data_IF_976704830071
#
_entry.id   IF_976704830071
#
_cell.length_a   1.000
_cell.length_b   1.000
_cell.length_c   1.000
_cell.angle_alpha   90.00
_cell.angle_beta   90.00
_cell.angle_gamma   90.00
#
_symmetry.space_group_name_H-M   'P 1'
#
loop_
_entity.id
_entity.type
_entity.pdbx_description
1 polymer ?
#
# COMPACT_ATOMS: atom_id res chain seq x y z
N UNK A 1 22.18 -76.42 -9.18
CA UNK A 1 20.76 -76.88 -8.73
C UNK A 1 20.31 -75.57 -8.72
N UNK A 2 18.77 -75.29 -9.19
CA UNK A 2 18.04 -74.20 -9.63
C UNK A 2 17.48 -73.70 -8.02
N UNK A 3 17.04 -73.00 -8.12
CA UNK A 3 15.24 -72.20 -7.80
C UNK A 3 15.67 -70.45 -7.36
N UNK A 4 14.88 -69.81 -7.66
CA UNK A 4 13.92 -69.43 -8.08
C UNK A 4 12.95 -68.31 -7.93
N UNK A 5 12.49 -67.22 -8.47
CA UNK A 5 12.04 -65.86 -8.64
C UNK A 5 10.88 -66.12 -7.76
N UNK A 6 10.77 -65.00 -6.73
CA UNK A 6 9.27 -65.23 -6.23
C UNK A 6 8.66 -63.86 -6.50
N UNK A 7 7.51 -63.78 -7.63
CA UNK A 7 6.58 -62.47 -7.64
C UNK A 7 5.26 -62.72 -6.78
N UNK A 8 5.31 -61.82 -5.43
CA UNK A 8 3.98 -61.71 -4.93
C UNK A 8 3.58 -60.62 -5.25
N UNK A 9 1.47 -60.78 -5.83
CA UNK A 9 0.62 -60.67 -6.38
C UNK A 9 -0.24 -60.67 -4.76
N UNK A 10 -1.20 -59.66 -5.04
CA UNK A 10 -1.89 -59.81 -4.49
C UNK A 10 -2.00 -58.32 -3.25
N UNK A 11 -3.42 -58.07 -2.86
CA UNK A 11 -4.71 -57.25 -3.05
C UNK A 11 -4.63 -56.07 -3.20
N UNK A 12 -5.44 -55.53 -3.98
CA UNK A 12 -7.00 -54.69 -4.14
C UNK A 12 -7.64 -54.87 -2.86
N UNK A 13 -7.98 -53.90 -1.63
CA UNK A 13 -8.86 -53.96 -1.22
C UNK A 13 -9.40 -52.72 -1.24
N UNK A 14 -10.42 -52.29 -1.52
CA UNK A 14 -11.26 -50.95 -1.62
C UNK A 14 -12.77 -51.57 -0.72
N UNK A 15 -12.22 -50.94 0.48
CA UNK A 15 -13.88 -50.60 1.22
C UNK A 15 -13.66 -48.96 1.63
N UNK A 16 -14.24 -48.25 0.69
CA UNK A 16 -15.35 -47.13 1.55
C UNK A 16 -15.61 -46.90 2.29
N UNK A 17 -15.92 -45.82 2.95
CA UNK A 17 -16.38 -44.96 3.83
C UNK A 17 -16.31 -44.07 4.65
N UNK A 18 -15.57 -43.11 4.70
CA UNK A 18 -16.79 -41.60 5.59
C UNK A 18 -15.55 -41.33 6.73
N UNK A 19 -15.32 -40.16 7.13
CA UNK A 19 -14.58 -39.46 7.71
C UNK A 19 -13.44 -39.21 8.61
N UNK A 20 -12.85 -38.60 8.39
CA UNK A 20 -12.72 -37.07 8.47
C UNK A 20 -11.47 -36.17 7.18
N UNK A 21 -12.49 -35.60 6.55
CA UNK A 21 -11.86 -34.47 5.52
C UNK A 21 -10.79 -33.47 6.79
N UNK A 22 -9.50 -33.07 7.21
CA UNK A 22 -8.79 -32.01 7.09
C UNK A 22 -7.45 -32.39 6.12
N UNK A 23 -7.74 -32.72 5.08
CA UNK A 23 -6.62 -32.09 4.00
C UNK A 23 -5.88 -30.81 4.36
N UNK A 24 -5.33 -30.53 4.73
CA UNK A 24 -4.57 -29.29 4.39
C UNK A 24 -5.14 -28.43 2.64
N UNK A 25 -6.12 -27.78 2.41
CA UNK A 25 -6.55 -27.50 1.54
C UNK A 25 -4.82 -26.15 1.02
N UNK A 26 -4.25 -26.73 0.32
CA UNK A 26 -3.06 -26.12 -0.26
C UNK A 26 -3.84 -25.06 -1.23
N UNK A 27 -4.03 -23.65 -0.65
CA UNK A 27 -4.46 -22.56 -1.66
C UNK A 27 -4.39 -22.92 -2.83
N UNK A 28 -4.54 -22.76 -4.13
CA UNK A 28 -3.98 -22.94 -5.32
C UNK A 28 -3.03 -21.15 -5.07
N UNK A 29 -1.87 -21.00 -5.18
CA UNK A 29 -1.30 -19.77 -5.74
C UNK A 29 -2.01 -18.87 -6.65
N UNK A 30 -2.26 -17.74 -6.22
CA UNK A 30 -3.52 -16.81 -7.44
C UNK A 30 -2.61 -17.32 -8.42
N UNK A 31 -3.35 -18.23 -9.64
CA UNK A 31 -2.90 -17.88 -10.64
C UNK A 31 -3.67 -16.52 -11.31
N UNK A 32 -2.28 -15.71 -11.19
CA UNK A 32 -2.17 -14.13 -11.65
C UNK A 32 -1.90 -14.56 -13.41
N UNK A 33 -2.73 -14.33 -14.10
CA UNK A 33 -2.66 -13.82 -15.77
C UNK A 33 -1.72 -12.87 -15.81
N UNK A 34 -0.47 -13.96 -15.94
CA UNK A 34 0.76 -12.75 -16.64
C UNK A 34 0.41 -11.84 -17.81
N UNK A 35 -0.77 -12.37 -18.64
CA UNK A 35 -0.90 -11.51 -19.92
C UNK A 35 -1.73 -9.98 -20.01
N UNK A 36 -1.64 -9.81 -18.26
CA UNK A 36 -2.09 -8.00 -18.03
C UNK A 36 -1.24 -7.10 -17.04
N UNK A 37 0.20 -8.10 -17.29
CA UNK A 37 1.48 -7.42 -16.70
C UNK A 37 1.94 -6.51 -17.13
N UNK A 38 2.24 -5.20 -17.13
CA UNK A 38 3.04 -4.30 -17.96
C UNK A 38 4.48 -4.68 -18.32
N UNK A 39 4.62 -4.72 -19.39
CA UNK A 39 6.39 -4.83 -19.86
C UNK A 39 6.74 -3.73 -19.59
N UNK A 40 6.30 -2.23 -19.75
CA UNK A 40 6.86 -0.98 -19.12
C UNK A 40 6.73 -0.27 -18.33
N UNK A 41 7.99 0.30 -17.21
CA UNK A 41 7.09 0.73 -16.20
C UNK A 41 8.16 2.73 -15.99
N UNK A 42 7.58 3.42 -15.67
CA UNK A 42 8.31 4.70 -15.81
C UNK A 42 7.46 5.77 -15.10
N UNK A 43 8.35 6.88 -14.34
CA UNK A 43 7.97 7.69 -13.76
C UNK A 43 8.32 8.97 -14.06
N UNK A 44 7.33 9.86 -14.40
CA UNK A 44 7.63 11.12 -14.81
C UNK A 44 6.87 12.48 -13.87
N UNK A 45 7.95 13.14 -14.15
CA UNK A 45 7.20 14.70 -13.42
C UNK A 45 6.49 15.21 -14.59
N UNK A 46 5.30 16.21 -14.19
CA UNK A 46 4.30 16.81 -14.62
C UNK A 46 4.02 18.32 -14.16
N UNK A 47 3.33 19.59 -15.31
CA UNK A 47 3.57 20.62 -14.30
C UNK A 47 2.19 20.98 -13.65
N UNK A 48 1.31 20.00 -13.06
CA UNK A 48 0.45 20.87 -12.69
C UNK A 48 0.30 20.28 -11.26
N UNK A 49 -1.14 20.27 -10.66
CA UNK A 49 -1.24 19.91 -8.88
C UNK A 49 -0.45 18.56 -8.11
N UNK A 50 -0.60 17.75 -9.62
CA UNK A 50 -0.17 16.18 -9.82
C UNK A 50 1.29 16.12 -10.21
N UNK A 51 2.09 16.00 -9.60
CA UNK A 51 3.59 16.39 -9.99
C UNK A 51 4.31 15.09 -11.05
N UNK A 52 3.58 14.49 -10.14
CA UNK A 52 4.35 13.00 -11.16
C UNK A 52 3.19 11.86 -11.42
N UNK A 53 3.03 11.39 -12.26
CA UNK A 53 2.43 9.86 -13.32
C UNK A 53 3.48 8.58 -12.92
N UNK A 54 2.85 7.30 -13.15
CA UNK A 54 3.43 6.23 -13.44
C UNK A 54 2.89 5.82 -14.76
N UNK A 55 3.95 5.29 -15.58
CA UNK A 55 3.68 4.75 -16.95
C UNK A 55 3.51 3.51 -17.04
N UNK A 56 2.52 2.56 -17.16
CA UNK A 56 2.67 0.97 -17.29
C UNK A 56 2.17 1.31 -18.71
N UNK A 57 3.04 0.63 -19.78
CA UNK A 57 2.75 0.13 -20.76
C UNK A 57 2.33 1.35 -22.06
N UNK A 58 2.73 2.30 -21.31
CA UNK A 58 2.30 3.87 -22.00
C UNK A 58 0.76 4.63 -21.67
N UNK A 59 0.36 3.56 -20.61
CA UNK A 59 -0.94 4.69 -19.83
C UNK A 59 -0.08 5.17 -18.65
N UNK A 60 -0.40 6.67 -18.77
CA UNK A 60 -0.18 6.95 -17.26
C UNK A 60 -1.17 7.34 -16.18
N UNK A 61 -0.87 6.62 -14.94
CA UNK A 61 -1.63 6.76 -13.84
C UNK A 61 -0.99 8.05 -12.98
N UNK A 62 -1.81 8.87 -12.53
CA UNK A 62 -1.46 10.04 -12.04
C UNK A 62 -1.15 9.80 -10.28
N UNK A 63 -0.10 9.97 -9.61
CA UNK A 63 0.08 10.15 -8.47
C UNK A 63 -0.62 10.54 -7.60
N UNK A 64 -0.23 10.76 -6.31
CA UNK A 64 -1.21 11.45 -5.08
C UNK A 64 -0.51 12.92 -5.22
N UNK A 65 -1.23 13.88 -4.84
CA UNK A 65 -0.98 15.55 -4.61
C UNK A 65 -0.17 15.33 -3.52
N UNK A 66 1.20 16.26 -3.92
CA UNK A 66 1.63 16.92 -3.10
C UNK A 66 2.07 18.01 -2.74
N UNK A 67 2.57 18.43 -1.05
CA UNK A 67 2.61 20.22 -1.35
C UNK A 67 3.98 20.64 -1.73
N UNK A 68 4.30 21.88 -2.70
CA UNK A 68 5.45 22.54 -3.19
C UNK A 68 6.52 22.25 -2.14
N UNK A 69 6.35 22.94 -1.28
CA UNK A 69 7.36 23.51 -0.33
C UNK A 69 6.28 22.79 0.65
N UNK A 70 7.03 21.56 1.72
CA UNK A 70 6.62 20.30 2.62
C UNK A 70 6.86 21.48 4.40
N UNK A 71 8.10 22.50 4.23
CA UNK A 71 8.54 22.95 5.31
C UNK A 71 7.72 24.15 5.44
N UNK A 72 7.10 24.96 4.03
CA UNK A 72 5.89 26.03 4.35
C UNK A 72 5.01 25.64 4.71
N UNK A 73 4.27 24.15 4.15
CA UNK A 73 3.15 23.67 4.23
C UNK A 73 2.77 23.46 5.70
N UNK A 74 3.89 23.24 6.79
CA UNK A 74 3.91 23.01 7.57
C UNK A 74 4.20 24.45 8.65
N UNK A 75 4.56 25.56 8.07
CA UNK A 75 4.82 27.09 8.75
C UNK A 75 3.37 27.55 8.72
N UNK A 76 2.65 27.55 7.68
CA UNK A 76 1.61 27.77 7.45
C UNK A 76 0.35 26.84 8.00
N UNK A 77 0.27 25.65 8.43
CA UNK A 77 -0.54 24.94 9.12
C UNK A 77 -0.65 25.32 10.32
N UNK A 78 0.73 25.68 11.11
CA UNK A 78 0.66 26.04 12.54
C UNK A 78 0.29 27.43 12.74
N UNK A 79 0.42 28.51 11.65
CA UNK A 79 -0.15 29.85 11.93
C UNK A 79 -1.89 29.47 11.77
N UNK A 80 -2.54 28.68 10.85
CA UNK A 80 -3.52 28.60 10.64
C UNK A 80 -4.13 27.88 11.81
N UNK A 81 -4.15 26.80 12.42
CA UNK A 81 -4.43 26.09 13.21
C UNK A 81 -3.76 25.81 15.16
N UNK A 82 -3.02 27.18 15.53
CA UNK A 82 -2.40 27.09 16.68
C UNK A 82 -3.24 26.70 17.70
N UNK A 83 -4.58 26.79 17.98
CA UNK A 83 -5.35 26.23 19.25
C UNK A 83 -5.20 24.89 18.91
N UNK A 84 -5.35 24.18 18.10
CA UNK A 84 -5.90 22.57 17.88
C UNK A 84 -4.33 22.12 18.16
N UNK A 85 -3.23 22.73 17.76
CA UNK A 85 -1.86 22.53 18.09
C UNK A 85 -1.29 22.27 19.63
N UNK A 86 -2.19 23.35 20.13
CA UNK A 86 -2.06 23.71 21.45
C UNK A 86 -2.66 22.74 22.72
N UNK A 87 -3.97 22.35 22.02
CA UNK A 87 -4.67 21.34 22.48
C UNK A 87 -4.13 19.92 22.31
N UNK A 88 -3.55 19.55 21.34
CA UNK A 88 -2.80 18.37 21.16
C UNK A 88 -1.35 18.36 22.16
N UNK A 89 -0.79 19.51 21.97
CA UNK A 89 0.22 19.45 22.93
C UNK A 89 0.39 19.03 24.11
N UNK A 90 -1.21 20.06 25.03
CA UNK A 90 -1.55 19.80 26.52
C UNK A 90 -1.65 18.24 26.64
N UNK A 91 -2.74 17.56 25.48
CA UNK A 91 -2.68 16.15 25.81
C UNK A 91 -1.28 14.96 25.86
N UNK A 92 -0.23 15.66 25.33
CA UNK A 92 1.23 14.81 25.13
C UNK A 92 2.22 15.19 25.69
N UNK A 93 2.69 14.84 26.85
CA UNK A 93 4.21 15.37 26.55
C UNK A 93 5.53 15.13 25.94
N UNK A 94 4.92 14.32 25.16
CA UNK A 94 6.51 13.76 23.95
C UNK A 94 6.06 14.74 22.65
N UNK A 95 4.79 15.27 22.38
CA UNK A 95 4.71 16.20 21.32
C UNK A 95 5.47 17.77 21.24
N UNK A 96 6.71 17.58 21.07
CA UNK A 96 7.44 18.89 20.51
C UNK A 96 6.65 19.96 19.67
N UNK A 97 7.36 20.73 19.17
CA UNK A 97 6.90 21.63 17.75
C UNK A 97 6.45 21.05 16.30
N UNK A 98 5.74 21.14 16.09
CA UNK A 98 4.78 20.47 14.64
C UNK A 98 6.27 20.44 14.01
N UNK A 99 6.20 19.13 13.15
CA UNK A 99 7.70 19.54 12.13
C UNK A 99 7.76 18.18 11.60
N UNK A 100 8.28 18.37 10.31
CA UNK A 100 8.51 16.54 9.63
C UNK A 100 8.60 15.34 10.12
N UNK A 101 9.31 15.83 11.17
CA UNK A 101 9.92 14.00 12.17
C UNK A 101 8.76 13.88 12.90
N UNK A 102 8.01 14.42 13.04
CA UNK A 102 6.73 13.99 13.75
C UNK A 102 4.79 14.48 13.54
N UNK A 103 4.49 15.16 12.18
CA UNK A 103 3.67 14.90 11.85
C UNK A 103 3.24 13.85 12.13
N UNK A 104 2.89 12.58 12.08
CA UNK A 104 2.16 11.64 12.13
C UNK A 104 1.98 11.41 13.59
N UNK A 105 2.68 11.66 14.85
CA UNK A 105 2.26 11.67 16.08
C UNK A 105 1.23 12.87 16.36
N UNK A 106 0.95 14.04 15.46
CA UNK A 106 0.31 14.48 15.62
C UNK A 106 -1.53 14.29 15.26
N UNK A 107 -1.03 13.74 13.86
CA UNK A 107 -2.97 13.41 13.29
C UNK A 107 -3.20 11.85 13.82
N UNK A 108 -1.75 11.28 14.45
CA UNK A 108 -2.80 9.90 15.64
C UNK A 108 -2.92 10.53 17.01
N UNK A 109 -2.52 11.56 17.68
CA UNK A 109 -3.16 12.75 18.30
C UNK A 109 -4.09 12.81 18.26
N UNK A 110 -4.78 13.98 17.19
CA UNK A 110 -5.77 14.28 16.49
C UNK A 110 -6.71 13.37 16.58
N UNK A 111 -6.54 11.97 15.99
CA UNK A 111 -7.94 10.87 15.78
C UNK A 111 -7.99 10.46 17.19
N UNK A 112 -7.17 10.49 17.90
CA UNK A 112 -7.95 9.93 19.36
C UNK A 112 -8.21 11.17 20.07
N UNK A 113 -8.56 12.33 19.71
CA UNK A 113 -9.84 13.21 20.10
C UNK A 113 -10.38 12.89 19.61
N UNK A 114 -11.92 12.72 21.01
CA UNK A 114 -13.14 12.70 20.42
C UNK A 114 -14.37 14.33 20.28
N UNK A 115 -13.42 15.10 20.03
CA UNK A 115 -14.09 16.67 21.01
C UNK A 115 -14.52 16.97 19.45
N UNK A 116 -16.24 17.51 19.24
CA UNK A 116 -16.50 17.19 18.12
C UNK A 116 -15.85 18.98 17.58
N UNK A 117 -16.68 18.85 16.17
CA UNK A 117 -16.61 20.03 15.07
C UNK A 117 -15.53 21.17 15.70
N UNK A 118 -14.57 20.79 15.18
CA UNK A 118 -13.48 21.95 15.22
C UNK A 118 -12.61 21.88 13.90
N UNK A 119 -13.20 23.70 13.55
CA UNK A 119 -12.58 23.54 12.63
C UNK A 119 -11.05 23.69 12.33
N UNK A 120 -10.42 23.92 12.94
CA UNK A 120 -8.92 24.09 12.82
C UNK A 120 -8.79 22.05 13.26
N UNK A 121 -9.33 21.51 13.69
CA UNK A 121 -9.45 20.27 13.81
C UNK A 121 -9.25 19.33 12.48
N UNK A 122 -10.35 19.61 11.82
CA UNK A 122 -11.06 19.59 10.36
C UNK A 122 -9.64 19.87 9.58
N UNK A 123 -9.29 21.26 9.73
CA UNK A 123 -7.92 21.41 8.87
C UNK A 123 -6.68 21.13 9.10
N UNK A 124 -6.69 20.59 10.08
CA UNK A 124 -4.73 19.61 10.65
C UNK A 124 -5.71 18.44 10.01
N UNK A 125 -6.75 17.77 10.14
CA UNK A 125 -7.03 16.30 9.43
C UNK A 125 -6.83 16.39 7.90
N UNK A 126 -7.59 17.48 7.22
CA UNK A 126 -6.66 17.91 5.63
C UNK A 126 -5.58 17.81 5.29
N UNK A 127 -4.75 18.94 6.29
CA UNK A 127 -3.41 19.13 6.20
C UNK A 127 -2.56 17.54 6.12
N UNK A 128 -2.76 16.79 7.11
CA UNK A 128 -2.25 15.36 7.45
C UNK A 128 -2.69 14.17 6.64
N UNK A 129 -3.59 14.36 5.48
CA UNK A 129 -4.42 13.31 4.37
C UNK A 129 -3.37 14.41 3.25
N UNK A 130 -2.83 15.43 2.82
CA UNK A 130 -2.28 15.92 1.82
C UNK A 130 -0.91 15.46 1.98
N UNK A 131 -0.32 15.81 3.29
CA UNK A 131 1.44 15.55 4.24
C UNK A 131 1.55 14.00 3.85
N UNK A 132 0.94 13.50 3.95
CA UNK A 132 1.06 11.64 3.52
C UNK A 132 1.02 11.29 2.90
N UNK A 133 1.03 11.99 1.24
CA UNK A 133 0.76 11.45 -0.10
C UNK A 133 2.07 11.35 -0.07
N UNK A 134 3.16 12.41 0.27
CA UNK A 134 4.60 12.28 -0.02
C UNK A 134 5.28 10.82 -0.13
N UNK A 135 5.04 9.94 1.13
CA UNK A 135 4.79 8.59 1.37
C UNK A 135 4.38 7.84 1.11
N UNK A 136 2.74 7.83 0.72
CA UNK A 136 2.06 7.16 -0.12
C UNK A 136 2.94 6.74 -1.84
N UNK A 137 3.43 8.03 -2.59
CA UNK A 137 4.25 7.84 -3.15
C UNK A 137 5.47 7.65 -3.38
N UNK A 138 6.25 7.80 -2.55
CA UNK A 138 7.28 6.80 -2.32
C UNK A 138 7.26 5.34 -1.79
N UNK A 139 6.24 4.89 -1.66
CA UNK A 139 5.81 3.47 -1.49
C UNK A 139 5.58 2.88 -3.02
N UNK A 140 4.95 3.63 -3.71
CA UNK A 140 4.09 3.60 -5.17
C UNK A 140 5.49 3.12 -6.15
N UNK A 141 6.71 4.33 -6.29
CA UNK A 141 7.73 4.08 -6.58
C UNK A 141 8.29 3.07 -6.02
N UNK A 142 8.80 2.24 -5.24
CA UNK A 142 9.17 1.42 -4.42
C UNK A 142 8.55 0.27 -5.55
N UNK A 143 7.05 -0.15 -5.19
CA UNK A 143 6.50 -1.10 -6.28
C UNK A 143 6.56 -0.88 -7.28
N UNK A 144 7.16 -0.03 -8.01
CA UNK A 144 7.29 0.29 -9.12
C UNK A 144 8.52 -0.45 -9.60
N UNK A 145 9.79 0.07 -9.12
CA UNK A 145 10.98 -0.57 -8.88
C UNK A 145 10.88 -1.99 -9.31
N UNK A 146 10.31 -2.54 -7.62
CA UNK A 146 10.10 -3.59 -7.78
C UNK A 146 9.34 -4.75 -9.02
N UNK A 147 8.66 -4.01 -9.40
CA UNK A 147 7.51 -5.01 -10.83
C UNK A 147 8.73 -4.77 -11.88
N UNK A 148 9.47 -3.92 -11.89
CA UNK A 148 10.47 -3.62 -13.42
C UNK A 148 11.56 -5.10 -12.94
N UNK A 149 12.39 -4.74 -11.98
CA UNK A 149 13.30 -6.08 -11.23
C UNK A 149 12.55 -7.49 -10.83
N UNK A 150 11.07 -7.78 -11.06
CA UNK A 150 10.74 -8.88 -10.66
C UNK A 150 10.65 -10.17 -11.82
N UNK A 151 10.96 -11.17 -11.29
CA UNK A 151 10.80 -12.49 -12.05
C UNK A 151 9.19 -13.16 -12.58
N UNK A 152 9.02 -13.22 -13.43
CA UNK A 152 7.63 -13.46 -14.26
C UNK A 152 6.41 -14.41 -13.02
N UNK A 153 7.39 -14.79 -12.20
CA UNK A 153 6.24 -15.47 -11.12
C UNK A 153 5.75 -14.70 -10.45
N UNK A 154 6.55 -13.81 -9.83
CA UNK A 154 6.18 -12.53 -8.80
C UNK A 154 5.46 -11.28 -9.43
N UNK A 155 5.93 -11.21 -11.21
CA UNK A 155 4.79 -9.93 -11.35
C UNK A 155 4.18 -9.14 -11.38
N UNK A 156 2.90 -10.43 -11.36
CA UNK A 156 1.30 -10.48 -11.36
C UNK A 156 1.24 -9.81 -9.72
N UNK A 157 1.46 -10.11 -8.54
CA UNK A 157 1.57 -10.01 -7.03
C UNK A 157 1.96 -8.80 -7.64
N UNK A 158 3.07 -8.40 -7.17
CA UNK A 158 3.87 -6.98 -7.70
C UNK A 158 2.65 -5.47 -8.18
N UNK A 159 2.46 -6.23 -9.35
CA UNK A 159 1.38 -5.37 -10.16
C UNK A 159 0.41 -4.93 -9.62
N UNK A 160 -0.39 -6.16 -9.09
CA UNK A 160 -1.52 -5.48 -8.20
C UNK A 160 -1.60 -5.00 -7.02
N UNK A 161 -0.73 -5.22 -6.27
CA UNK A 161 -0.10 -4.46 -5.38
C UNK A 161 -0.03 -2.97 -5.59
N UNK A 162 0.53 -2.36 -6.81
CA UNK A 162 0.91 -1.30 -7.60
C UNK A 162 -0.28 -0.82 -7.35
N UNK A 163 -1.27 -1.41 -8.14
CA UNK A 163 -2.64 -1.01 -9.00
C UNK A 163 -3.75 -0.76 -7.50
N UNK A 164 -3.62 -1.52 -6.21
CA UNK A 164 -3.71 -0.98 -4.84
C UNK A 164 -3.73 0.19 -4.35
N UNK A 165 -2.33 0.78 -4.84
CA UNK A 165 -1.61 1.59 -3.89
C UNK A 165 -1.92 2.87 -4.80
N UNK A 166 -1.84 2.94 -5.88
CA UNK A 166 -2.60 4.32 -6.86
C UNK A 166 -3.65 5.11 -6.59
N UNK A 167 -3.84 6.17 -6.47
CA UNK A 167 -4.84 7.26 -6.61
C UNK A 167 -6.23 6.27 -7.04
N UNK A 168 -7.10 6.58 -6.37
CA UNK A 168 -8.50 6.22 -7.53
C UNK A 168 -8.91 6.23 -8.74
N UNK A 169 -8.60 7.81 -8.72
CA UNK A 169 -8.79 8.81 -9.69
C UNK A 169 -8.45 8.58 -10.78
N UNK A 170 -7.01 8.23 -10.51
CA UNK A 170 -6.12 7.07 -11.82
C UNK A 170 -6.34 6.29 -12.65
N UNK A 171 -7.04 5.37 -11.59
CA UNK A 171 -7.46 4.16 -12.25
C UNK A 171 -9.03 4.42 -13.25
N UNK A 172 -9.86 5.25 -13.21
CA UNK A 172 -11.09 5.34 -13.38
C UNK A 172 -11.21 6.13 -14.92
N UNK A 173 -10.18 6.21 -15.51
CA UNK A 173 -9.78 7.05 -16.83
C UNK A 173 -11.01 6.62 -18.26
#
# INVERSE_FOLDING_TARGET
>A
MKKYTLWIIIAVLVVSAAVTAYAMRDEPASEHDNENVPRTVEVKDKPWSVKSCLVLDGEEYDLYATFDDPEKAIENVKEKCPDALAQLRRGSLTLGELSDGNWQRYRDALAATSDGDNEQGDTLAAFFDIYENADKNAQIIKLADALSGSAADKAGEQYDRLMMALPYTSIEK
#
